data_IF_738164656115
#
_entry.id   IF_738164656115
#
_cell.length_a   1.000
_cell.length_b   1.000
_cell.length_c   1.000
_cell.angle_alpha   90.00
_cell.angle_beta   90.00
_cell.angle_gamma   90.00
#
_symmetry.space_group_name_H-M   'P 1'
#
loop_
_entity.id
_entity.type
_entity.pdbx_description
1 polymer ?
#
# COMPACT_ATOMS: atom_id res chain seq x y z
N UNK A 1 -26.14 -1.08 70.90
CA UNK A 1 -27.32 -0.99 70.27
C UNK A 1 -26.34 -0.04 69.02
N UNK A 2 -26.56 -0.35 67.61
CA UNK A 2 -26.45 0.46 67.02
C UNK A 2 -27.54 2.06 66.28
N UNK A 3 -26.99 2.87 65.81
CA UNK A 3 -27.15 3.81 64.77
C UNK A 3 -25.92 4.66 63.76
N UNK A 4 -26.02 4.01 62.69
CA UNK A 4 -26.24 4.57 61.81
C UNK A 4 -26.20 5.93 61.28
N UNK A 5 -25.77 6.40 59.98
CA UNK A 5 -25.76 7.32 58.64
C UNK A 5 -24.37 8.11 58.60
N UNK A 6 -23.39 8.20 57.48
CA UNK A 6 -23.94 7.37 56.04
C UNK A 6 -22.81 7.14 55.30
N UNK A 7 -22.85 5.98 54.57
CA UNK A 7 -21.84 5.72 53.35
C UNK A 7 -22.10 6.78 52.52
N UNK A 8 -21.60 7.85 52.26
CA UNK A 8 -21.53 8.00 51.16
C UNK A 8 -20.14 7.56 50.47
N UNK A 9 -20.13 7.03 49.32
CA UNK A 9 -19.66 6.38 48.40
C UNK A 9 -19.70 7.26 47.09
N UNK A 10 -19.39 8.27 47.06
CA UNK A 10 -19.14 8.83 45.54
C UNK A 10 -18.42 8.15 44.83
N UNK A 11 -19.14 7.44 43.92
CA UNK A 11 -18.78 6.72 42.28
C UNK A 11 -17.97 8.54 41.49
N UNK A 12 -16.35 8.62 41.45
CA UNK A 12 -15.37 8.83 40.69
C UNK A 12 -16.00 8.53 39.26
N UNK A 13 -17.27 9.06 38.38
CA UNK A 13 -16.59 9.15 36.90
C UNK A 13 -15.55 9.95 36.30
N UNK A 14 -14.69 9.75 36.21
CA UNK A 14 -13.78 9.89 35.75
C UNK A 14 -14.15 9.93 34.22
N UNK A 15 -14.69 10.74 33.90
CA UNK A 15 -14.96 11.59 32.10
C UNK A 15 -13.44 11.47 31.77
N UNK A 16 -12.88 10.34 31.35
CA UNK A 16 -11.71 10.76 30.55
C UNK A 16 -12.23 11.73 29.43
N UNK A 17 -12.09 12.89 29.29
CA UNK A 17 -12.03 13.59 28.23
C UNK A 17 -10.96 13.13 27.05
N UNK A 18 -11.27 12.54 26.12
CA UNK A 18 -10.40 12.26 25.07
C UNK A 18 -10.12 13.49 23.92
N UNK A 19 -8.94 13.59 24.56
CA UNK A 19 -8.58 15.49 23.71
C UNK A 19 -8.62 14.99 22.50
N UNK A 20 -9.54 16.66 21.98
CA UNK A 20 -9.72 16.55 20.20
C UNK A 20 -8.72 16.48 19.62
N UNK A 21 -8.93 15.59 18.49
CA UNK A 21 -7.22 15.11 18.02
C UNK A 21 -7.03 16.03 17.24
N UNK A 22 -5.83 16.92 17.43
CA UNK A 22 -5.43 17.99 16.74
C UNK A 22 -5.12 18.04 15.53
N UNK A 23 -5.82 18.79 14.30
CA UNK A 23 -5.71 18.92 13.15
C UNK A 23 -3.54 18.35 12.97
N UNK A 24 -3.48 17.17 11.82
CA UNK A 24 -2.21 17.07 11.97
C UNK A 24 -1.65 17.79 10.32
N UNK A 25 -2.80 18.06 9.94
CA UNK A 25 -2.13 18.98 8.23
C UNK A 25 -1.77 20.16 8.62
N UNK A 26 -0.55 20.36 8.14
CA UNK A 26 -0.14 21.79 8.55
C UNK A 26 1.27 21.09 9.43
N UNK A 27 1.40 19.99 10.20
CA UNK A 27 2.45 19.76 11.02
C UNK A 27 3.72 18.82 10.50
N UNK A 28 4.80 18.78 10.86
CA UNK A 28 5.80 18.24 10.58
C UNK A 28 5.64 16.98 10.09
N UNK A 29 4.96 16.56 10.79
CA UNK A 29 4.21 14.84 9.35
C UNK A 29 3.95 15.28 8.65
N UNK A 30 3.10 16.36 7.92
CA UNK A 30 2.24 16.06 7.03
C UNK A 30 3.28 16.14 5.72
N UNK A 31 3.25 15.96 4.57
CA UNK A 31 3.43 16.06 3.30
C UNK A 31 2.77 15.72 1.72
N UNK A 32 2.42 16.49 1.22
CA UNK A 32 0.98 16.07 0.11
C UNK A 32 2.02 16.40 -0.83
N UNK A 33 1.09 16.21 -2.46
CA UNK A 33 1.28 16.24 -3.64
C UNK A 33 0.09 16.19 -4.59
N UNK A 34 -0.54 16.64 -5.46
CA UNK A 34 -1.26 16.12 -6.29
C UNK A 34 -0.68 16.95 -8.00
N UNK A 35 -1.14 15.72 -8.47
CA UNK A 35 0.15 15.74 -9.80
C UNK A 35 -1.28 15.45 -11.38
N UNK A 36 -1.38 15.67 -12.29
CA UNK A 36 -2.10 15.86 -13.24
C UNK A 36 -1.08 14.33 -13.77
N UNK A 37 -1.56 13.07 -14.14
CA UNK A 37 -1.37 11.93 -14.24
C UNK A 37 -0.88 11.52 -16.35
N UNK A 38 -1.11 12.67 -17.11
CA UNK A 38 -1.22 12.43 -18.32
C UNK A 38 0.55 13.61 -18.79
N UNK A 39 1.16 14.32 -18.03
CA UNK A 39 1.45 15.19 -18.14
C UNK A 39 3.13 15.62 -17.39
N UNK A 40 2.80 14.73 -15.71
CA UNK A 40 3.55 14.53 -15.10
C UNK A 40 3.47 16.34 -14.10
N UNK A 41 2.72 17.04 -14.69
CA UNK A 41 2.89 18.40 -14.21
C UNK A 41 1.64 18.27 -12.71
N UNK A 42 2.96 19.09 -11.84
CA UNK A 42 2.48 19.12 -10.12
C UNK A 42 1.73 20.52 -10.23
N UNK A 43 0.84 20.00 -9.73
CA UNK A 43 -0.80 21.10 -9.46
C UNK A 43 -0.19 21.88 -7.85
N UNK A 44 -0.31 20.35 -7.18
CA UNK A 44 0.34 21.00 -5.64
C UNK A 44 0.94 20.03 -5.16
N UNK A 45 2.32 20.48 -4.03
CA UNK A 45 3.18 19.86 -3.59
C UNK A 45 3.16 20.85 -1.74
N UNK A 46 3.92 19.92 -1.00
CA UNK A 46 3.76 20.50 0.22
C UNK A 46 4.43 19.33 1.25
N UNK A 47 6.06 19.82 0.82
CA UNK A 47 6.87 19.20 1.39
C UNK A 47 7.36 17.61 1.20
N UNK A 48 6.71 17.78 -0.52
CA UNK A 48 6.25 16.67 -1.09
C UNK A 48 8.14 15.38 -1.21
N UNK A 49 9.06 16.31 -1.24
CA UNK A 49 10.37 15.28 -1.32
C UNK A 49 10.98 14.86 0.55
N UNK A 50 9.99 15.19 0.90
CA UNK A 50 10.42 14.88 2.38
C UNK A 50 9.86 13.75 3.37
N UNK A 51 11.07 13.12 3.64
CA UNK A 51 10.74 11.62 3.78
C UNK A 51 9.87 11.04 5.34
N UNK A 52 9.26 10.08 4.79
CA UNK A 52 8.06 10.07 5.61
C UNK A 52 8.19 8.50 5.18
N UNK A 53 7.41 7.71 6.73
CA UNK A 53 7.20 6.33 6.67
C UNK A 53 6.04 5.72 5.50
N UNK A 54 5.84 5.02 4.97
CA UNK A 54 4.97 4.64 3.74
C UNK A 54 3.95 4.15 4.22
N UNK A 55 4.38 3.15 5.48
CA UNK A 55 3.16 2.43 5.91
C UNK A 55 2.48 1.66 5.18
N UNK A 56 1.09 0.78 4.98
CA UNK A 56 0.71 0.13 3.77
C UNK A 56 0.53 0.62 2.32
N UNK A 57 1.16 1.75 1.81
CA UNK A 57 1.35 2.35 0.71
C UNK A 57 1.85 1.80 -0.18
N UNK A 58 3.50 0.98 0.94
CA UNK A 58 4.88 0.09 0.51
C UNK A 58 4.04 -1.05 -0.23
N UNK A 59 2.67 -1.47 -0.14
CA UNK A 59 1.58 -2.78 -0.66
C UNK A 59 1.83 -1.97 -2.35
N UNK A 60 1.68 -1.12 -2.47
CA UNK A 60 1.48 -0.64 -4.50
C UNK A 60 2.72 -0.58 -5.24
N UNK A 61 3.76 -0.97 -4.21
CA UNK A 61 5.45 -1.88 -5.02
C UNK A 61 5.01 -2.90 -4.71
N UNK A 62 4.68 -3.50 -4.03
CA UNK A 62 4.04 -5.02 -4.31
C UNK A 62 2.95 -5.69 -5.03
N UNK A 63 1.91 -5.09 -5.24
CA UNK A 63 1.36 -4.76 -6.53
C UNK A 63 1.67 -4.82 -8.01
N UNK A 64 2.71 -3.74 -8.12
CA UNK A 64 3.26 -3.59 -9.30
C UNK A 64 4.00 -4.50 -10.07
N UNK A 65 5.21 -5.08 -8.53
CA UNK A 65 5.73 -6.63 -8.75
C UNK A 65 5.41 -7.22 -9.53
N UNK A 66 3.71 -7.76 -8.61
CA UNK A 66 3.22 -8.65 -8.90
C UNK A 66 2.48 -8.51 -10.35
N UNK A 67 1.95 -7.26 -11.12
CA UNK A 67 2.01 -7.34 -12.28
C UNK A 67 3.20 -7.16 -13.58
N UNK A 68 4.45 -6.80 -12.79
CA UNK A 68 5.12 -6.90 -13.97
C UNK A 68 5.58 -8.11 -13.91
N UNK A 69 5.81 -9.32 -12.82
CA UNK A 69 5.74 -10.58 -12.99
C UNK A 69 4.48 -11.43 -13.90
N UNK A 70 3.57 -11.38 -13.78
CA UNK A 70 2.86 -11.69 -14.60
C UNK A 70 3.13 -11.46 -16.24
N UNK A 71 2.66 -10.02 -16.49
CA UNK A 71 3.17 -9.47 -17.54
C UNK A 71 4.60 -10.11 -18.43
N UNK A 72 5.45 -10.41 -17.34
CA UNK A 72 6.79 -10.47 -17.76
C UNK A 72 7.06 -12.17 -17.87
N UNK A 73 5.88 -12.93 -18.12
CA UNK A 73 5.48 -14.50 -18.22
C UNK A 73 6.67 -14.84 -16.76
N UNK A 74 6.71 -14.43 -16.31
CA UNK A 74 7.44 -14.70 -14.50
C UNK A 74 6.35 -15.47 -13.66
N UNK A 75 5.46 -15.23 -13.91
CA UNK A 75 4.02 -15.32 -12.52
C UNK A 75 2.80 -15.68 -13.35
N UNK A 76 1.96 -16.45 -13.34
CA UNK A 76 0.42 -16.12 -13.52
C UNK A 76 -0.37 -16.27 -12.65
N UNK A 77 -2.13 -15.95 -12.87
CA UNK A 77 -2.65 -15.29 -11.90
C UNK A 77 -2.94 -16.26 -11.10
N UNK A 78 -2.97 -17.59 -11.19
CA UNK A 78 -3.21 -18.83 -10.95
C UNK A 78 -1.55 -19.25 -10.29
N UNK A 79 -0.81 -19.22 -10.10
CA UNK A 79 0.61 -19.18 -9.06
C UNK A 79 0.05 -19.59 -7.63
N UNK A 80 0.66 -20.45 -7.06
CA UNK A 80 0.28 -20.88 -6.13
C UNK A 80 1.26 -20.12 -4.93
N UNK A 81 0.35 -19.14 -4.23
CA UNK A 81 0.89 -18.24 -3.08
C UNK A 81 0.80 -19.20 -1.80
N UNK A 82 1.99 -20.21 -1.01
CA UNK A 82 1.72 -20.80 -0.03
C UNK A 82 1.76 -19.76 1.09
N UNK A 83 1.20 -19.71 2.46
CA UNK A 83 1.09 -19.12 3.60
C UNK A 83 2.28 -20.00 4.26
N UNK A 84 3.55 -19.20 4.72
CA UNK A 84 4.59 -19.60 5.50
C UNK A 84 4.41 -19.69 6.65
N UNK A 85 5.24 -20.18 7.86
CA UNK A 85 5.20 -19.57 9.17
C UNK A 85 5.37 -18.31 8.98
N UNK A 86 6.42 -17.46 8.63
CA UNK A 86 6.45 -16.42 8.61
C UNK A 86 5.77 -15.07 8.16
N UNK A 87 4.90 -15.33 6.94
CA UNK A 87 3.98 -14.45 6.67
C UNK A 87 2.45 -15.04 7.07
N UNK A 88 2.37 -16.00 8.05
CA UNK A 88 1.24 -16.62 8.39
C UNK A 88 0.98 -15.42 10.12
N UNK A 89 2.62 -15.22 10.47
CA UNK A 89 2.90 -15.41 11.56
C UNK A 89 3.05 -13.08 11.37
N UNK A 90 2.89 -12.60 10.54
CA UNK A 90 2.88 -11.19 10.11
C UNK A 90 1.16 -10.13 11.47
N UNK A 91 1.64 -9.33 11.34
CA UNK A 91 0.23 -8.79 12.62
C UNK A 91 -0.59 -8.33 11.94
N UNK A 92 -1.39 -8.36 12.27
CA UNK A 92 -3.28 -7.36 11.25
C UNK A 92 -2.84 -5.91 10.54
N UNK A 93 -3.15 -6.05 9.68
CA UNK A 93 -4.36 -6.61 8.93
C UNK A 93 -3.65 -7.59 8.03
N UNK A 94 -4.80 -8.83 8.30
CA UNK A 94 -3.92 -9.37 7.26
C UNK A 94 -5.69 -11.08 7.07
N UNK A 95 -5.70 -11.80 6.19
CA UNK A 95 -6.44 -13.43 5.96
C UNK A 95 -6.48 -13.71 7.21
N UNK A 96 -5.57 -14.25 8.21
CA UNK A 96 -5.51 -15.06 9.00
C UNK A 96 -5.38 -16.48 8.87
N UNK A 97 -5.28 -16.99 7.58
CA UNK A 97 -4.72 -18.30 7.00
C UNK A 97 -3.63 -18.79 7.82
N UNK A 98 -4.13 -20.47 8.22
CA UNK A 98 -2.51 -21.19 8.63
C UNK A 98 -1.70 -21.31 7.85
N UNK A 99 -0.34 -21.78 8.65
CA UNK A 99 0.60 -21.31 7.62
C UNK A 99 0.45 -22.98 7.11
N UNK A 100 0.94 -23.19 5.94
CA UNK A 100 0.84 -24.20 4.98
C UNK A 100 -0.63 -24.19 4.03
N UNK A 101 -1.47 -23.09 4.36
CA UNK A 101 -2.54 -22.70 3.47
C UNK A 101 -1.80 -22.36 2.19
N UNK A 102 -3.07 -22.62 0.93
CA UNK A 102 -2.43 -21.96 -0.52
C UNK A 102 -3.78 -21.06 -0.73
N UNK A 103 -3.11 -19.99 -1.39
CA UNK A 103 -4.31 -19.41 -2.22
C UNK A 103 -3.65 -19.03 -3.65
N UNK A 104 -4.43 -18.61 -4.52
CA UNK A 104 -3.69 -17.93 -5.92
C UNK A 104 -3.03 -16.72 -5.95
N UNK A 105 -1.81 -16.53 -6.68
CA UNK A 105 -1.42 -15.09 -6.50
C UNK A 105 -2.75 -13.93 -6.86
N UNK A 106 -3.68 -14.31 -7.83
CA UNK A 106 -4.86 -13.02 -7.96
C UNK A 106 -5.59 -12.96 -6.24
N UNK A 107 -5.75 -13.36 -5.95
CA UNK A 107 -6.65 -13.79 -4.35
C UNK A 107 -5.81 -13.34 -3.85
N UNK A 108 -4.38 -13.53 -3.36
CA UNK A 108 -3.51 -12.63 -2.50
C UNK A 108 -3.14 -10.97 -2.79
N UNK A 109 -3.09 -10.92 -4.20
CA UNK A 109 -3.07 -9.80 -4.50
C UNK A 109 -4.76 -9.24 -4.28
N UNK A 110 -5.75 -9.47 -4.30
CA UNK A 110 -7.01 -9.07 -3.89
C UNK A 110 -6.96 -8.83 -2.53
N UNK A 111 -6.62 -9.57 -1.62
CA UNK A 111 -6.09 -9.51 -0.25
C UNK A 111 -5.55 -8.33 0.13
N UNK A 112 -4.52 -7.91 -0.90
CA UNK A 112 -3.68 -6.91 -0.18
C UNK A 112 -4.40 -5.50 -0.53
N UNK A 113 -5.09 -5.03 -1.48
CA UNK A 113 -5.48 -3.93 -2.34
C UNK A 113 -7.31 -4.12 -1.62
N UNK A 114 -7.62 -4.67 -1.05
CA UNK A 114 -8.63 -4.53 -0.42
C UNK A 114 -8.80 -4.63 1.31
N UNK A 115 -8.39 -5.92 1.62
CA UNK A 115 -8.11 -5.90 3.26
C UNK A 115 -6.53 -5.28 3.51
N UNK A 116 -5.87 -4.96 2.81
CA UNK A 116 -4.35 -4.68 3.19
C UNK A 116 -3.53 -6.01 3.72
N UNK A 117 -4.17 -6.64 3.29
CA UNK A 117 -3.25 -7.84 4.40
C UNK A 117 -1.78 -7.68 4.50
N UNK A 118 -1.32 -7.70 5.73
CA UNK A 118 0.40 -8.23 5.45
C UNK A 118 0.67 -9.39 5.28
N UNK A 119 0.17 -10.72 5.65
CA UNK A 119 0.43 -11.93 5.39
C UNK A 119 0.27 -12.03 3.87
N UNK A 120 -0.39 -12.39 3.60
CA UNK A 120 -0.41 -12.02 1.75
C UNK A 120 0.74 -11.50 1.24
N UNK A 121 0.85 -10.18 1.79
CA UNK A 121 1.89 -9.14 0.67
C UNK A 121 3.54 -10.40 1.37
N UNK A 122 3.11 -10.75 2.35
CA UNK A 122 4.93 -11.25 3.10
C UNK A 122 4.73 -12.52 2.53
N UNK A 123 3.81 -13.06 2.10
CA UNK A 123 3.67 -14.49 1.41
C UNK A 123 3.59 -14.70 -0.50
N UNK A 124 3.28 -13.47 -1.06
CA UNK A 124 3.86 -12.88 -2.43
C UNK A 124 4.90 -12.52 -2.36
N UNK A 125 5.57 -12.09 -1.52
CA UNK A 125 7.27 -11.62 -1.34
C UNK A 125 7.83 -12.77 -1.20
N UNK A 126 7.53 -13.63 -0.45
CA UNK A 126 8.43 -15.08 -0.69
C UNK A 126 8.33 -15.76 -2.00
N UNK A 127 7.22 -15.64 -2.55
CA UNK A 127 6.76 -16.67 -3.75
C UNK A 127 7.29 -16.29 -4.80
N UNK A 128 7.82 -14.99 -5.03
CA UNK A 128 8.20 -14.20 -6.37
C UNK A 128 9.68 -13.34 -5.98
N UNK A 129 9.91 -13.68 -4.65
CA UNK A 129 11.76 -13.49 -4.36
C UNK A 129 12.49 -14.20 -3.58
N UNK A 130 11.73 -15.19 -3.64
CA UNK A 130 12.52 -16.39 -2.28
C UNK A 130 12.30 -16.14 -0.95
N UNK A 131 12.81 -14.72 -0.60
CA UNK A 131 12.72 -14.34 0.73
C UNK A 131 11.81 -13.02 1.31
N UNK A 132 11.20 -12.91 2.00
CA UNK A 132 10.33 -11.05 2.24
C UNK A 132 11.60 -10.32 2.09
N UNK A 133 12.47 -11.09 2.94
CA UNK A 133 13.87 -9.58 2.63
C UNK A 133 14.47 -9.58 1.38
N UNK A 134 14.68 -10.43 0.53
CA UNK A 134 15.47 -10.00 -0.61
C UNK A 134 13.95 -9.74 -1.62
N UNK A 135 12.96 -9.85 -1.54
CA UNK A 135 11.81 -9.25 -2.33
C UNK A 135 12.14 -7.82 -1.79
N UNK A 136 12.21 -7.24 -0.61
CA UNK A 136 12.20 -5.97 -0.10
C UNK A 136 13.54 -5.05 -0.92
N UNK A 137 14.75 -6.08 -1.06
CA UNK A 137 15.36 -5.26 -1.46
C UNK A 137 15.40 -4.86 -3.32
N UNK A 138 14.44 -6.36 -4.04
CA UNK A 138 14.15 -5.66 -5.46
C UNK A 138 13.19 -4.60 -5.72
N UNK A 139 12.05 -4.39 -4.20
CA UNK A 139 11.09 -3.51 -4.56
C UNK A 139 11.85 -1.64 -4.17
N UNK A 140 13.07 -1.95 -3.20
CA UNK A 140 14.10 -0.78 -3.65
C UNK A 140 14.38 -0.56 -4.93
N UNK A 141 15.13 -1.85 -5.59
CA UNK A 141 15.62 -1.76 -6.65
C UNK A 141 15.22 -1.09 -7.85
N UNK A 142 13.93 -1.60 -8.02
CA UNK A 142 12.47 -1.26 -8.70
C UNK A 142 12.07 0.32 -8.72
N UNK A 143 11.75 0.93 -7.38
CA UNK A 143 11.44 2.05 -7.22
C UNK A 143 12.67 2.52 -7.41
N UNK A 144 14.06 2.70 -7.59
CA UNK A 144 15.01 3.42 -8.26
C UNK A 144 15.22 3.57 -9.67
N UNK A 145 14.64 2.39 -10.19
CA UNK A 145 14.29 2.32 -11.71
C UNK A 145 13.38 3.21 -12.21
N UNK A 146 12.55 3.34 -11.28
CA UNK A 146 11.00 3.83 -11.90
C UNK A 146 11.30 5.47 -11.50
N UNK A 147 12.50 5.90 -11.14
CA UNK A 147 12.69 7.65 -10.46
C UNK A 147 12.40 7.53 -9.16
N UNK A 148 11.75 7.13 -7.94
CA UNK A 148 11.29 7.08 -6.76
C UNK A 148 12.80 6.80 -5.99
N UNK A 149 13.84 7.54 -5.71
CA UNK A 149 15.12 8.26 -5.28
C UNK A 149 15.22 8.13 -4.01
N UNK A 150 14.10 8.67 -3.07
CA UNK A 150 14.30 8.82 -1.76
C UNK A 150 13.34 8.02 -1.12
N UNK A 151 13.13 6.18 -2.11
CA UNK A 151 12.27 5.16 -1.23
C UNK A 151 13.06 4.23 -0.78
N UNK A 152 12.84 3.37 0.43
CA UNK A 152 13.19 2.27 0.72
C UNK A 152 12.71 1.46 1.12
N UNK A 153 12.49 0.60 0.40
CA UNK A 153 11.21 -0.65 1.03
C UNK A 153 12.72 -2.07 2.45
N UNK A 154 11.77 -1.98 2.94
CA UNK A 154 12.31 -2.96 4.34
C UNK A 154 11.55 -5.04 4.55
N UNK A 155 9.97 -4.30 3.92
CA UNK A 155 9.39 -5.29 3.54
C UNK A 155 8.58 -4.89 2.51
N UNK A 156 7.64 -6.20 2.58
CA UNK A 156 6.52 -5.61 1.16
C UNK A 156 5.31 -5.30 2.07
N UNK A 157 4.94 -5.09 3.39
CA UNK A 157 3.98 -4.79 3.88
C UNK A 157 4.04 -3.60 3.97
N UNK A 158 4.95 -2.71 4.31
CA UNK A 158 4.51 -1.63 5.04
C UNK A 158 4.34 -1.81 6.81
N UNK A 159 4.72 -2.90 7.48
CA UNK A 159 5.27 -2.95 8.66
C UNK A 159 6.29 -2.13 9.32
N UNK A 160 6.20 -1.67 10.33
CA UNK A 160 7.33 -0.60 10.82
C UNK A 160 8.52 -1.05 10.55
N UNK A 161 9.47 -0.33 10.26
CA UNK A 161 10.79 -0.31 10.31
C UNK A 161 11.64 0.63 9.91
N UNK A 162 12.64 1.08 11.26
CA UNK A 162 12.66 2.76 10.87
C UNK A 162 13.19 3.16 9.58
N UNK A 163 14.35 2.09 8.78
CA UNK A 163 14.72 2.47 7.97
C UNK A 163 14.10 2.20 6.18
N UNK A 164 12.68 2.25 6.76
CA UNK A 164 11.70 2.15 5.51
C UNK A 164 11.22 3.81 5.40
N UNK A 165 11.22 4.29 4.17
CA UNK A 165 10.95 5.66 4.21
C UNK A 165 10.60 5.98 2.70
N UNK A 166 9.73 6.88 2.62
CA UNK A 166 9.44 7.13 0.96
C UNK A 166 9.14 8.53 1.28
N UNK A 167 8.91 9.07 0.05
CA UNK A 167 7.96 10.71 -0.02
C UNK A 167 7.21 10.78 -0.64
N UNK A 168 6.07 12.32 -0.65
CA UNK A 168 4.76 11.49 -1.51
C UNK A 168 5.32 12.03 -2.88
N UNK A 169 6.45 12.65 -3.42
CA UNK A 169 6.51 12.40 -4.85
C UNK A 169 6.79 11.32 -5.40
N UNK A 170 7.64 10.62 -4.72
CA UNK A 170 7.85 8.86 -5.09
C UNK A 170 6.25 8.49 -4.69
N UNK A 171 5.97 8.70 -4.31
CA UNK A 171 4.08 7.54 -4.34
C UNK A 171 3.18 8.11 -5.24
N UNK A 172 3.56 9.31 -5.64
CA UNK A 172 2.96 9.89 -6.62
C UNK A 172 3.22 9.28 -8.33
N UNK A 173 4.90 9.18 -8.10
CA UNK A 173 5.76 8.42 -9.30
C UNK A 173 4.73 6.75 -9.36
N UNK A 174 5.07 6.13 -8.16
CA UNK A 174 4.65 4.95 -7.98
C UNK A 174 3.16 4.82 -8.58
N UNK A 175 2.00 5.75 -8.18
CA UNK A 175 0.45 5.90 -8.44
C UNK A 175 0.28 6.41 -10.05
N UNK A 176 0.93 6.89 -10.42
CA UNK A 176 1.08 7.45 -11.98
C UNK A 176 1.73 5.78 -12.83
N UNK A 177 3.01 4.91 -12.08
CA UNK A 177 3.55 4.06 -13.37
C UNK A 177 2.20 2.90 -12.78
N UNK A 178 1.77 2.85 -12.37
CA UNK A 178 0.75 1.74 -11.93
C UNK A 178 -0.43 1.86 -12.80
N UNK A 179 -0.78 3.17 -13.24
CA UNK A 179 -1.79 3.54 -14.07
C UNK A 179 -1.47 3.65 -15.39
N UNK A 180 -0.39 4.09 -15.87
CA UNK A 180 0.28 3.73 -17.07
C UNK A 180 1.39 2.51 -17.73
N UNK A 181 1.99 1.86 -16.86
CA UNK A 181 2.50 0.81 -17.19
C UNK A 181 1.55 -0.46 -17.08
N UNK A 182 0.47 -0.84 -16.48
CA UNK A 182 -0.42 -1.75 -16.19
C UNK A 182 -1.91 -0.97 -16.57
N UNK A 183 -2.36 -0.67 -17.47
CA UNK A 183 -3.83 0.30 -17.46
C UNK A 183 -4.86 -1.38 -17.24
N UNK A 184 -4.66 -2.40 -17.46
CA UNK A 184 -5.54 -3.24 -17.46
C UNK A 184 -5.55 -4.06 -16.00
N UNK A 185 -4.48 -4.37 -15.64
CA UNK A 185 -4.39 -4.55 -13.80
C UNK A 185 -4.92 -3.47 -12.89
N UNK A 186 -4.56 -2.41 -13.54
CA UNK A 186 -5.35 -1.07 -12.43
C UNK A 186 -6.58 -1.48 -11.72
N UNK A 187 -7.05 -2.16 -12.15
CA UNK A 187 -8.58 -2.13 -12.06
C UNK A 187 -8.64 -2.95 -10.84
N UNK A 188 -7.42 -3.49 -10.55
CA UNK A 188 -7.68 -4.19 -8.93
C UNK A 188 -7.91 -3.03 -8.01
N UNK A 189 -7.32 -2.30 -7.84
CA UNK A 189 -7.21 -0.93 -7.02
C UNK A 189 -8.82 -0.87 -7.04
N UNK A 190 -9.51 -0.62 -8.02
CA UNK A 190 -11.36 -0.18 -7.16
C UNK A 190 -11.80 -1.49 -7.30
N UNK A 191 -11.65 -2.56 -6.47
CA UNK A 191 -12.06 -3.88 -6.31
C UNK A 191 -12.71 -3.67 -4.67
N UNK A 192 -14.10 -3.48 -4.97
CA UNK A 192 -14.75 -3.10 -3.41
C UNK A 192 -14.93 -3.89 -2.38
N UNK A 193 -14.79 -4.99 -3.00
CA UNK A 193 -14.55 -6.27 -2.08
C UNK A 193 -14.37 -7.67 -2.85
N UNK A 194 -13.80 -8.74 -2.19
CA UNK A 194 -13.65 -10.12 -2.97
C UNK A 194 -13.92 -11.34 -0.93
N UNK A 195 -14.33 -11.93 -1.81
CA UNK A 195 -14.76 -13.50 -1.18
C UNK A 195 -13.78 -14.07 -1.39
N UNK A 196 -13.19 -14.86 -0.29
CA UNK A 196 -12.00 -16.40 0.48
C UNK A 196 -12.92 -16.78 1.23
N UNK A 197 -12.65 -18.02 0.57
CA UNK A 197 -13.50 -19.28 1.63
C UNK A 197 -14.27 -18.89 2.46
N UNK A 198 -15.75 -18.33 1.85
CA UNK A 198 -16.94 -18.11 2.17
C UNK A 198 -16.90 -16.77 3.33
N UNK A 199 -15.57 -16.22 3.59
CA UNK A 199 -15.46 -15.06 3.78
C UNK A 199 -15.61 -13.78 2.73
N UNK A 200 -16.46 -12.35 3.31
CA UNK A 200 -16.16 -11.04 2.48
C UNK A 200 -15.43 -9.88 3.10
N UNK A 201 -14.08 -9.80 2.36
CA UNK A 201 -13.90 -8.74 2.40
C UNK A 201 -13.79 -7.62 1.79
N UNK A 202 -13.61 -6.52 2.42
CA UNK A 202 -14.58 -5.12 1.98
C UNK A 202 -12.81 -4.32 1.83
N UNK A 203 -13.05 -3.63 0.79
CA UNK A 203 -12.14 -2.20 0.96
C UNK A 203 -12.21 -1.34 1.68
N UNK A 204 -10.85 -0.49 2.52
CA UNK A 204 -10.77 0.04 3.25
C UNK A 204 -10.51 1.96 3.03
N UNK A 205 -10.33 1.62 1.39
CA UNK A 205 -10.66 2.97 1.03
C UNK A 205 -12.15 3.79 0.55
N UNK A 206 -12.30 4.57 1.63
CA UNK A 206 -13.75 4.80 1.58
C UNK A 206 -13.92 5.65 0.53
N UNK A 207 -13.18 6.64 0.42
CA UNK A 207 -13.24 7.74 -0.96
C UNK A 207 -13.46 7.27 -2.43
N UNK A 208 -13.49 5.92 -2.62
CA UNK A 208 -13.51 4.82 -3.69
C UNK A 208 -15.52 5.66 -4.02
N UNK A 209 -15.97 4.69 -2.80
CA UNK A 209 -17.36 5.59 -2.94
C UNK A 209 -18.05 6.51 -2.74
N UNK A 210 -17.28 7.15 -2.04
CA UNK A 210 -17.47 8.56 -2.28
C UNK A 210 -17.02 10.40 -2.30
N UNK A 211 -15.79 9.46 -3.45
CA UNK A 211 -15.83 11.14 -4.00
C UNK A 211 -15.86 11.04 -5.70
N UNK A 212 -16.46 11.68 -6.29
CA UNK A 212 -16.85 11.30 -7.53
C UNK A 212 -15.72 11.38 -9.03
N UNK A 213 -15.56 10.24 -9.50
CA UNK A 213 -14.05 10.43 -10.76
C UNK A 213 -13.34 9.53 -9.98
N UNK A 214 -13.16 8.69 -8.77
CA UNK A 214 -12.26 7.50 -7.53
C UNK A 214 -12.48 6.80 -8.22
N UNK A 215 -10.68 5.88 -8.73
CA UNK A 215 -10.37 4.55 -8.62
C UNK A 215 -9.57 3.72 -8.05
N UNK A 216 -8.67 4.61 -7.14
CA UNK A 216 -7.88 4.49 -6.56
C UNK A 216 -7.16 4.96 -5.48
N UNK A 217 -6.04 4.76 -4.54
CA UNK A 217 -5.57 3.51 -5.24
C UNK A 217 -5.15 2.70 -3.49
N UNK A 218 -4.58 3.47 -2.86
CA UNK A 218 -4.62 2.87 -1.44
C UNK A 218 -4.40 3.49 -0.10
N UNK A 219 -4.71 3.04 0.93
CA UNK A 219 -4.36 3.57 1.85
C UNK A 219 -3.30 3.08 3.20
N UNK A 220 -2.96 4.00 3.81
CA UNK A 220 -1.97 3.56 4.99
C UNK A 220 -2.17 3.96 6.47
N UNK A 221 -1.86 3.40 7.62
CA UNK A 221 -1.57 3.84 8.91
C UNK A 221 -0.59 3.12 9.30
N UNK A 222 0.33 3.82 10.05
CA UNK A 222 1.25 3.46 11.12
C UNK A 222 1.22 4.76 12.58
N UNK A 223 1.65 4.66 13.36
CA UNK A 223 1.59 5.67 14.84
C UNK A 223 2.52 6.38 14.27
N UNK A 224 3.88 6.29 13.95
CA UNK A 224 5.24 7.35 13.00
C UNK A 224 4.75 7.91 11.99
N UNK A 225 3.76 7.96 11.29
CA UNK A 225 3.37 8.40 9.99
C UNK A 225 1.90 9.05 9.99
N UNK A 226 1.05 8.66 11.17
CA UNK A 226 -0.17 8.86 11.02
C UNK A 226 -1.43 8.55 9.49
N UNK A 227 -2.20 8.75 9.57
CA UNK A 227 -3.14 8.10 8.49
C UNK A 227 -2.36 8.82 6.89
N UNK A 228 -2.08 7.84 5.75
CA UNK A 228 -1.48 8.31 4.47
C UNK A 228 -2.48 7.59 3.94
N UNK A 229 -2.66 8.19 2.39
CA UNK A 229 -3.50 7.77 1.65
C UNK A 229 -2.61 8.44 -0.40
N UNK A 230 -2.80 7.75 -1.01
CA UNK A 230 -2.66 7.75 -2.56
C UNK A 230 -3.80 7.73 -3.23
N UNK A 231 -4.22 8.80 -4.02
CA UNK A 231 -5.81 8.53 -4.55
C UNK A 231 -5.63 9.03 -6.13
N UNK A 232 -6.03 7.91 -6.87
CA UNK A 232 -6.59 8.76 -8.32
C UNK A 232 -7.90 9.18 -8.69
N UNK A 233 -8.28 10.12 -8.83
CA UNK A 233 -9.62 10.34 -9.62
C UNK A 233 -9.27 11.23 -11.39
N UNK A 234 -10.93 10.70 -12.24
CA UNK A 234 -10.72 11.17 -13.27
C UNK A 234 -12.20 12.22 -13.50
N UNK A 235 -12.26 13.11 -14.32
CA UNK A 235 -13.21 14.46 -14.25
C UNK A 235 -12.84 14.83 -15.91
N UNK A 236 -14.10 14.49 -16.63
CA UNK A 236 -13.66 15.13 -18.30
C UNK A 236 -12.32 14.79 -18.71
N UNK A 237 -12.01 13.33 -18.36
CA UNK A 237 -11.28 13.46 -19.31
C UNK A 237 -9.63 13.80 -18.46
N UNK A 238 -9.88 14.17 -17.79
CA UNK A 238 -8.71 14.83 -17.35
C UNK A 238 -8.07 13.64 -16.16
N UNK A 239 -7.02 12.55 -15.49
CA UNK A 239 -6.89 12.09 -14.32
C UNK A 239 -6.23 13.29 -13.79
N UNK A 240 -6.24 13.19 -12.25
CA UNK A 240 -5.34 13.63 -11.37
C UNK A 240 -4.86 12.38 -10.57
N UNK A 241 -3.79 12.07 -9.83
CA UNK A 241 -3.14 11.51 -9.06
C UNK A 241 -2.95 12.15 -7.55
N UNK A 242 -3.13 12.23 -6.91
CA UNK A 242 -2.84 13.08 -5.03
C UNK A 242 -2.39 11.84 -4.45
N UNK A 243 -1.39 12.59 -3.34
CA UNK A 243 -1.19 11.85 -2.08
C UNK A 243 -0.97 12.92 -0.99
N UNK A 244 -1.42 12.16 0.30
CA UNK A 244 -1.30 12.62 1.84
C UNK A 244 -0.94 12.00 2.30
N UNK A 245 0.35 12.38 3.13
CA UNK A 245 1.10 11.32 4.44
C UNK A 245 0.71 12.36 5.60
N UNK A 246 0.34 11.63 6.38
CA UNK A 246 0.47 12.44 7.73
C UNK A 246 -0.85 13.24 8.29
N UNK A 247 -2.24 12.39 8.01
CA UNK A 247 -3.28 12.85 8.63
C UNK A 247 -3.38 12.44 10.23
N UNK A 248 -4.28 13.28 10.76
CA UNK A 248 -4.06 12.42 12.30
C UNK A 248 -4.95 11.41 12.42
N UNK A 249 -6.29 11.64 11.54
CA UNK A 249 -7.49 10.13 11.27
C UNK A 249 -7.61 10.38 9.85
N UNK A 250 -8.15 9.40 9.46
CA UNK A 250 -8.96 8.77 8.39
C UNK A 250 -9.70 10.06 8.07
N UNK A 251 -10.67 10.51 8.35
CA UNK A 251 -12.19 11.27 8.14
C UNK A 251 -11.04 12.65 7.92
N UNK A 252 -9.88 13.44 8.70
CA UNK A 252 -9.13 14.50 8.20
C UNK A 252 -8.48 14.15 6.95
N UNK A 253 -7.61 13.33 6.73
CA UNK A 253 -6.77 13.19 5.62
C UNK A 253 -7.92 12.65 4.23
N UNK A 254 -8.96 11.75 4.34
CA UNK A 254 -10.20 11.63 3.43
C UNK A 254 -10.73 13.20 2.80
N UNK A 255 -11.00 14.07 3.70
CA UNK A 255 -11.71 15.33 3.48
C UNK A 255 -10.38 16.17 3.12
N UNK A 256 -9.24 15.92 3.28
CA UNK A 256 -8.26 17.03 2.99
C UNK A 256 -7.83 16.21 1.70
N UNK A 257 -7.83 14.93 1.01
CA UNK A 257 -7.39 14.70 -0.02
C UNK A 257 -8.50 15.37 -1.48
N UNK A 258 -9.82 15.38 -0.34
CA UNK A 258 -10.69 15.54 -1.90
C UNK A 258 -10.64 17.15 -1.95
N UNK A 259 -10.40 18.28 -0.80
CA UNK A 259 -10.52 19.15 -0.98
C UNK A 259 -8.87 19.71 -2.15
N UNK A 260 -8.09 19.02 -2.09
CA UNK A 260 -7.10 18.84 -2.58
C UNK A 260 -7.28 18.34 -4.70
N UNK A 261 -8.01 17.40 -4.44
CA UNK A 261 -7.94 16.76 -5.83
C UNK A 261 -9.06 17.86 -6.36
N UNK A 262 -10.85 19.08 -5.56
CA UNK A 262 -11.75 19.83 -6.19
C UNK A 262 -10.42 20.46 -6.57
N UNK A 263 -9.52 21.18 -6.15
CA UNK A 263 -8.63 22.49 -6.02
C UNK A 263 -7.75 21.94 -7.34
N UNK A 264 -7.59 21.16 -7.54
CA UNK A 264 -6.77 20.68 -8.82
C UNK A 264 -7.73 20.03 -10.30
N UNK A 265 -9.18 20.05 -10.00
CA UNK A 265 -9.71 20.01 -11.06
C UNK A 265 -10.03 20.93 -11.42
N UNK A 266 -10.24 21.75 -10.32
CA UNK A 266 -11.07 23.36 -11.02
C UNK A 266 -9.54 24.39 -11.95
N UNK A 267 -8.44 24.20 -11.44
CA UNK A 267 -7.71 24.50 -12.31
C UNK A 267 -7.02 26.02 -11.86
N UNK A 268 -7.09 26.03 -10.41
CA UNK A 268 -6.96 26.69 -9.89
C UNK A 268 -5.23 26.84 -9.34
N UNK A 269 -4.36 27.91 -9.70
CA UNK A 269 -3.11 27.39 -9.03
C UNK A 269 -3.35 27.81 -7.42
N UNK A 270 -2.60 26.91 -6.53
CA UNK A 270 -2.74 26.82 -5.33
C UNK A 270 -1.71 28.31 -4.49
N UNK A 271 -2.43 29.38 -4.19
CA UNK A 271 -1.44 30.22 -4.04
C UNK A 271 -0.71 30.29 -2.66
N UNK A 272 -0.47 29.05 -2.17
CA UNK A 272 0.17 29.02 -0.78
C UNK A 272 0.61 27.89 -0.68
N UNK A 273 1.22 27.25 -1.84
CA UNK A 273 1.93 26.20 -2.52
C UNK A 273 2.75 26.16 -3.53
N UNK A 274 3.76 26.16 -3.83
CA UNK A 274 4.96 26.57 -4.47
C UNK A 274 4.41 25.28 -5.55
N UNK A 275 4.10 25.62 -6.86
CA UNK A 275 4.29 24.18 -8.21
C UNK A 275 5.80 23.84 -7.84
N UNK A 276 5.94 22.76 -7.37
CA UNK A 276 7.00 21.42 -6.98
C UNK A 276 7.55 21.47 -9.09
N UNK A 277 8.73 20.91 -8.77
CA UNK A 277 9.29 20.55 -10.92
C UNK A 277 8.26 19.22 -10.75
N UNK A 278 7.90 19.41 -12.15
CA UNK A 278 7.31 17.90 -12.52
C UNK A 278 7.72 16.73 -12.44
N UNK A 279 7.13 15.93 -11.97
CA UNK A 279 7.11 14.31 -12.54
C UNK A 279 8.22 13.79 -13.84
N UNK A 280 9.19 13.81 -13.82
CA UNK A 280 9.97 13.36 -14.74
C UNK A 280 9.67 11.89 -15.01
N UNK A 281 8.89 11.26 -15.51
CA UNK A 281 8.92 9.18 -15.66
C UNK A 281 10.34 8.94 -16.40
N UNK A 282 11.00 8.69 -15.65
CA UNK A 282 11.86 7.57 -16.32
C UNK A 282 11.21 6.97 -17.69
N UNK A 283 12.51 6.79 -18.63
CA UNK A 283 11.70 6.06 -19.66
C UNK A 283 12.25 4.62 -19.27
N UNK A 284 10.76 3.99 -19.55
CA UNK A 284 10.92 2.21 -19.35
C UNK A 284 12.14 1.81 -19.81
N UNK A 285 13.12 1.33 -19.81
CA UNK A 285 14.19 0.46 -20.39
C UNK A 285 12.83 -1.03 -21.40
N UNK A 286 13.14 -0.80 -22.47
CA UNK A 286 12.50 -1.85 -23.08
C UNK A 286 13.15 -3.32 -22.34
N UNK A 287 11.85 -4.20 -21.75
CA UNK A 287 12.07 -5.65 -21.29
C UNK A 287 13.23 -6.20 -22.83
N UNK A 288 14.00 -6.26 -22.67
CA UNK A 288 14.90 -7.34 -23.22
C UNK A 288 14.45 -8.63 -22.61
N UNK A 289 13.58 -9.36 -23.32
CA UNK A 289 13.12 -10.65 -22.61
C UNK A 289 14.24 -11.53 -23.41
N UNK A 290 14.95 -11.99 -21.81
CA UNK A 290 15.88 -13.16 -22.39
C UNK A 290 15.21 -14.40 -22.40
N UNK A 291 15.24 -15.31 -23.84
CA UNK A 291 15.16 -16.49 -24.17
C UNK A 291 15.00 -17.63 -22.71
N UNK A 292 14.74 -18.39 -22.39
CA UNK A 292 14.62 -19.22 -21.20
C UNK A 292 15.93 -19.41 -20.92
N UNK A 293 16.24 -19.07 -19.83
CA UNK A 293 17.00 -19.29 -18.72
C UNK A 293 16.30 -20.07 -18.15
N UNK A 294 16.05 -21.62 -17.93
CA UNK A 294 15.06 -22.42 -17.27
C UNK A 294 16.26 -22.59 -15.79
N UNK A 295 15.85 -21.94 -14.71
CA UNK A 295 16.02 -21.88 -13.44
C UNK A 295 15.42 -23.22 -13.10
N UNK A 296 16.50 -24.18 -13.31
CA UNK A 296 15.65 -25.35 -13.06
C UNK A 296 15.36 -25.71 -11.47
N UNK A 297 13.93 -25.34 -11.96
CA UNK A 297 12.90 -26.36 -10.33
C UNK A 297 13.61 -27.80 -10.33
N UNK A 298 14.37 -28.32 -9.91
CA UNK A 298 14.59 -29.82 -9.53
C UNK A 298 14.09 -29.59 -8.04
N UNK A 299 13.15 -29.63 -7.56
CA UNK A 299 12.23 -30.75 -6.83
C UNK A 299 13.57 -31.81 -5.92
N UNK A 300 14.12 -32.40 -5.37
CA UNK A 300 14.78 -33.36 -5.13
C UNK A 300 13.67 -34.35 -4.03
N UNK A 301 13.02 -35.20 -4.84
CA UNK A 301 12.11 -35.88 -3.87
C UNK A 301 12.74 -37.24 -3.77
N UNK A 302 12.96 -37.72 -2.69
CA UNK A 302 13.32 -38.53 -1.86
C UNK A 302 14.08 -39.67 -2.42
N UNK A 303 14.99 -40.32 -1.45
CA UNK A 303 15.97 -41.61 -1.10
C UNK A 303 15.51 -41.65 0.42
N UNK A 304 13.96 -42.18 1.06
CA UNK A 304 14.46 -42.95 2.17
C UNK A 304 13.62 -44.49 1.33
N UNK A 305 14.81 -45.54 1.28
CA UNK A 305 14.28 -46.62 0.75
C UNK A 305 14.86 -47.80 2.10
N UNK A 306 14.05 -47.90 3.43
CA UNK A 306 14.41 -48.85 3.97
C UNK A 306 15.03 -50.17 2.89
N UNK A 307 15.89 -51.28 3.48
CA UNK A 307 15.69 -52.45 3.20
C UNK A 307 15.53 -53.76 4.12
N UNK A 308 14.95 -54.81 4.07
CA UNK A 308 15.14 -55.88 5.30
C UNK A 308 16.01 -56.64 4.99
N UNK A 309 16.33 -57.46 6.06
CA UNK A 309 17.47 -58.18 5.93
C UNK A 309 18.08 -59.41 5.51
N UNK A 310 19.27 -60.01 5.41
CA UNK A 310 19.74 -61.08 4.89
C UNK A 310 21.43 -61.05 5.54
#
# INVERSE_FOLDING_TARGET
MPSLRAAVLGLVLALSAAAPASAQIGSDRYAAIVVEAATGRVLFAHDADARRHPASLTKMMTAYMVFEAVRDGRARWSTPVTMSAHAAARPPSKLGLPAGSRITLEQALLAIVTRSANDAAAAIAETLGGSEQNFARLMTLKARQLGMRDTVFRNASGLPDPAQVTTARDMATLGIRLLRDFPAEYRYFSTDSFRLRGQLHRNHNRLLASYDGADGIKTGYIRASGFNLVASAVRDGRRLVGVVLGGASAAERDRHMAELLDQGFRGSELRTASAGPPIRLVARAAAAVPAHAAVGWAVQVGAFRDRPGA
#
